data_IF_745822884403
#
_entry.id   IF_745822884403
#
_cell.length_a   1.000
_cell.length_b   1.000
_cell.length_c   1.000
_cell.angle_alpha   90.00
_cell.angle_beta   90.00
_cell.angle_gamma   90.00
#
_symmetry.space_group_name_H-M   'P 1'
#
loop_
_entity.id
_entity.type
_entity.pdbx_description
1 polymer ?
#
# COMPACT_ATOMS: atom_id res chain seq x y z
N UNK A 1 -11.86 -6.36 -6.95
CA UNK A 1 -10.82 -5.78 -5.93
C UNK A 1 -10.15 -4.35 -5.80
N UNK A 2 -10.19 -3.58 -5.28
CA UNK A 2 -10.03 -2.34 -4.95
C UNK A 2 -9.63 -1.52 -3.52
N UNK A 3 -8.53 -0.81 -3.49
CA UNK A 3 -7.83 -0.21 -2.40
C UNK A 3 -8.42 0.31 -2.39
N UNK A 4 -9.16 0.75 -0.81
CA UNK A 4 -9.77 2.09 -0.74
C UNK A 4 -8.85 3.10 0.22
N UNK A 5 -9.84 4.54 0.70
CA UNK A 5 -8.88 4.95 1.54
C UNK A 5 -8.85 5.00 3.19
N UNK A 6 -9.15 3.94 3.38
CA UNK A 6 -9.15 3.07 4.48
C UNK A 6 -7.24 2.75 4.26
N UNK A 7 -7.11 1.73 3.56
CA UNK A 7 -6.14 1.19 3.38
C UNK A 7 -4.57 2.18 3.19
N UNK A 8 -4.84 3.11 2.31
CA UNK A 8 -3.95 4.30 2.99
C UNK A 8 -3.75 4.60 3.71
N UNK A 9 -4.61 5.00 4.60
CA UNK A 9 -5.17 5.79 6.00
C UNK A 9 -4.27 4.95 6.97
N UNK A 10 -4.51 3.45 6.66
CA UNK A 10 -3.83 2.42 7.98
C UNK A 10 -2.09 2.28 7.23
N UNK A 11 -1.72 2.48 6.25
CA UNK A 11 -0.56 2.44 5.73
C UNK A 11 0.42 3.38 6.27
N UNK A 12 -0.20 4.44 6.08
CA UNK A 12 0.33 6.24 6.56
C UNK A 12 0.39 6.02 8.07
N UNK A 13 -0.66 5.46 8.78
CA UNK A 13 -0.63 5.42 10.04
C UNK A 13 0.46 4.42 10.40
N UNK A 14 1.04 3.74 10.04
CA UNK A 14 1.93 3.15 10.66
C UNK A 14 3.21 3.81 10.47
N UNK A 15 4.07 3.45 12.04
CA UNK A 15 5.33 4.58 11.76
C UNK A 15 6.48 3.71 11.11
N UNK A 16 7.78 4.56 10.56
CA UNK A 16 8.36 4.32 9.68
C UNK A 16 9.15 3.30 9.97
N UNK A 17 9.42 3.13 11.24
CA UNK A 17 10.41 1.75 12.03
C UNK A 17 10.50 0.75 11.09
N UNK A 18 9.46 0.16 10.19
CA UNK A 18 8.83 -1.30 9.82
C UNK A 18 9.40 -0.89 8.17
N UNK A 19 9.38 -0.01 7.62
CA UNK A 19 9.35 -0.07 6.16
C UNK A 19 7.57 -0.29 6.02
N UNK A 20 6.03 -0.31 6.45
CA UNK A 20 5.46 -0.89 5.99
C UNK A 20 5.13 -0.65 4.35
N UNK A 21 4.27 -2.08 4.16
CA UNK A 21 4.36 -2.49 2.56
C UNK A 21 2.68 -2.78 2.77
N UNK A 22 2.21 -2.37 1.42
CA UNK A 22 1.01 -2.89 1.25
C UNK A 22 0.96 -4.15 0.19
N UNK A 23 0.56 -5.30 0.47
CA UNK A 23 0.78 -6.38 -0.45
C UNK A 23 -0.70 -7.21 -0.82
N UNK A 24 -0.65 -7.53 -1.95
CA UNK A 24 -1.87 -8.45 -2.40
C UNK A 24 -1.83 -9.73 -2.17
N UNK A 25 -2.38 -10.51 -1.49
CA UNK A 25 -1.98 -11.91 -1.34
C UNK A 25 -3.41 -12.72 -1.39
N UNK A 26 -3.37 -13.99 -2.60
CA UNK A 26 -4.67 -14.75 -2.42
C UNK A 26 -5.98 -13.93 -2.41
N UNK A 27 -5.98 -12.19 -3.19
CA UNK A 27 -7.06 -11.64 -3.34
C UNK A 27 -7.52 -11.21 -1.84
N UNK A 28 -6.35 -10.90 -1.03
CA UNK A 28 -6.19 -10.03 -0.11
C UNK A 28 -5.43 -8.93 0.40
N UNK A 29 -6.08 -7.85 0.89
CA UNK A 29 -4.95 -6.62 1.37
C UNK A 29 -4.48 -7.04 2.70
N UNK A 30 -2.63 -6.89 2.76
CA UNK A 30 -2.71 -6.94 4.04
C UNK A 30 -1.04 -5.68 4.04
N UNK A 31 -0.63 -5.18 5.60
CA UNK A 31 -0.11 -4.53 5.08
C UNK A 31 0.91 -5.03 6.60
N UNK A 32 2.42 -5.15 5.80
CA UNK A 32 3.66 -5.87 6.46
C UNK A 32 4.46 -5.68 6.06
N UNK A 33 5.47 -5.22 7.32
CA UNK A 33 7.18 -4.95 7.34
C UNK A 33 7.80 -5.78 6.18
N UNK A 34 8.10 -4.65 5.21
CA UNK A 34 8.98 -5.26 4.31
C UNK A 34 10.09 -6.31 4.62
N UNK A 35 10.72 -6.21 5.81
CA UNK A 35 11.50 -7.55 5.97
C UNK A 35 10.55 -8.99 6.02
N UNK A 36 9.18 -8.85 5.99
CA UNK A 36 8.79 -10.06 5.91
C UNK A 36 8.69 -10.80 4.46
N UNK A 37 8.00 -9.46 3.83
CA UNK A 37 8.09 -10.11 2.14
C UNK A 37 9.00 -11.09 1.78
N UNK A 38 9.68 -11.35 2.12
CA UNK A 38 10.74 -12.77 1.97
C UNK A 38 10.27 -13.72 2.42
N UNK A 39 9.15 -14.06 3.72
CA UNK A 39 8.84 -14.90 4.60
C UNK A 39 8.53 -15.54 3.33
N UNK A 40 8.07 -17.49 3.81
CA UNK A 40 7.27 -18.22 3.40
C UNK A 40 5.59 -17.77 3.58
N UNK A 41 5.43 -17.16 4.08
CA UNK A 41 4.13 -16.66 4.53
C UNK A 41 3.33 -16.04 3.41
N UNK A 42 4.64 -15.11 3.14
CA UNK A 42 4.21 -13.99 1.60
C UNK A 42 4.90 -13.99 0.63
N UNK A 43 4.72 -15.43 0.55
CA UNK A 43 5.75 -16.03 -1.24
C UNK A 43 3.83 -15.50 -1.90
N UNK A 44 4.60 -15.32 -3.40
CA UNK A 44 3.45 -14.84 -3.95
C UNK A 44 2.51 -13.85 -3.64
N UNK A 45 2.70 -12.95 -2.76
CA UNK A 45 2.57 -11.43 -2.45
C UNK A 45 2.92 -10.83 -3.59
N UNK A 46 2.11 -9.75 -4.28
CA UNK A 46 1.98 -8.76 -5.15
C UNK A 46 2.52 -7.20 -4.08
N UNK A 47 3.59 -6.66 -4.29
CA UNK A 47 3.79 -5.52 -3.64
C UNK A 47 2.91 -4.39 -4.60
N UNK A 48 1.86 -3.76 -3.60
CA UNK A 48 1.33 -2.87 -4.24
C UNK A 48 2.13 -1.15 -3.77
N UNK A 49 2.34 -1.21 -2.84
CA UNK A 49 3.39 0.43 -2.48
C UNK A 49 3.75 0.14 -1.01
N UNK A 50 4.58 0.99 -0.97
CA UNK A 50 5.13 0.97 0.68
C UNK A 50 4.52 2.39 1.50
N UNK A 51 4.53 2.84 2.74
CA UNK A 51 4.47 4.28 3.13
C UNK A 51 5.27 5.12 2.52
N UNK A 52 6.47 5.28 2.08
CA UNK A 52 7.68 6.03 1.54
C UNK A 52 7.02 6.77 0.65
N UNK A 53 6.71 5.33 -0.28
CA UNK A 53 6.30 5.90 -2.17
C UNK A 53 5.07 6.42 -2.00
N UNK A 54 3.95 6.19 -1.06
CA UNK A 54 2.88 6.96 -0.55
C UNK A 54 3.66 8.92 -0.82
N UNK A 55 4.01 8.77 0.60
CA UNK A 55 4.41 10.16 0.72
C UNK A 55 5.37 11.13 0.05
N UNK A 56 6.17 10.10 -0.58
CA UNK A 56 6.80 10.59 -1.96
C UNK A 56 5.98 11.27 -2.98
N UNK A 57 5.33 10.62 -3.49
CA UNK A 57 4.01 10.64 -4.41
C UNK A 57 3.07 11.90 -4.01
N UNK A 58 2.95 12.07 -2.64
CA UNK A 58 2.37 13.37 -2.09
C UNK A 58 2.96 14.56 -1.89
N UNK A 59 4.46 14.75 -2.33
CA UNK A 59 5.31 15.92 -2.15
C UNK A 59 5.59 16.04 -0.40
N UNK A 60 5.68 14.47 0.21
CA UNK A 60 6.44 14.52 1.20
C UNK A 60 5.23 14.73 2.37
N UNK A 61 4.31 14.45 1.98
CA UNK A 61 2.88 14.85 3.77
C UNK A 61 2.62 13.33 3.65
N UNK A 62 2.24 13.53 5.17
CA UNK A 62 2.04 12.32 6.24
C UNK A 62 0.54 12.06 6.08
N UNK A 63 0.10 13.45 6.33
CA UNK A 63 -1.62 13.85 6.79
C UNK A 63 -1.98 13.97 5.49
N UNK A 64 -2.67 13.03 4.79
CA UNK A 64 -3.52 13.26 3.57
C UNK A 64 -4.76 13.95 4.09
N UNK A 65 -5.67 14.28 3.47
CA UNK A 65 -6.81 14.71 3.01
C UNK A 65 -7.84 13.56 3.05
N UNK A 66 -9.03 13.40 2.58
CA UNK A 66 -9.91 12.24 2.54
C UNK A 66 -9.78 12.41 0.81
N UNK A 67 -9.72 13.22 0.31
CA UNK A 67 -9.74 13.01 -1.41
C UNK A 67 -8.53 12.77 -1.95
N UNK A 68 -7.46 13.19 -1.11
CA UNK A 68 -6.36 12.24 -1.68
C UNK A 68 -5.84 11.13 -1.17
N UNK A 69 -6.58 10.10 -0.25
CA UNK A 69 -6.23 9.68 0.01
C UNK A 69 -7.21 7.98 -0.72
N UNK A 70 -8.52 8.81 -1.78
CA UNK A 70 -9.58 8.31 -2.26
C UNK A 70 -8.39 8.31 -3.37
N UNK A 71 -7.72 9.58 -4.06
CA UNK A 71 -7.07 9.52 -5.32
C UNK A 71 -5.81 8.61 -5.07
N UNK A 72 -5.24 8.17 -4.06
CA UNK A 72 -4.16 6.98 -4.12
C UNK A 72 -4.55 5.90 -4.41
N UNK A 73 -6.04 5.41 -3.53
CA UNK A 73 -6.01 4.45 -3.34
C UNK A 73 -6.83 3.96 -5.09
N UNK A 74 -7.34 5.11 -5.58
CA UNK A 74 -7.99 4.55 -7.51
C UNK A 74 -6.72 4.43 -7.89
N UNK A 75 -5.54 5.24 -7.57
CA UNK A 75 -4.08 5.06 -8.59
C UNK A 75 -3.72 3.59 -8.02
N UNK A 76 -3.66 3.40 -7.36
CA UNK A 76 -2.76 2.14 -6.44
C UNK A 76 -3.46 0.94 -7.25
N UNK A 77 -5.09 0.94 -7.45
CA UNK A 77 -6.21 0.12 -7.55
C UNK A 77 -5.52 -0.09 -8.87
N UNK A 78 -5.80 0.63 -9.90
CA UNK A 78 -5.24 0.61 -11.25
C UNK A 78 -3.62 0.27 -11.77
N UNK A 79 -2.94 1.16 -10.90
CA UNK A 79 -1.50 -0.27 -11.20
C UNK A 79 -1.75 -1.49 -10.68
N UNK A 80 -2.59 -1.79 -10.20
CA UNK A 80 -2.69 -3.44 -9.81
C UNK A 80 -3.28 -4.54 -10.87
N UNK A 81 -4.68 -3.48 -11.32
CA UNK A 81 -4.81 -4.34 -12.32
C UNK A 81 -3.89 -4.27 -13.49
N UNK A 82 -3.16 -3.15 -13.65
CA UNK A 82 -2.33 -2.89 -14.99
C UNK A 82 -1.06 -4.75 -14.66
N UNK A 83 -0.43 -4.62 -13.19
CA UNK A 83 0.18 -5.70 -12.87
C UNK A 83 -0.58 -7.33 -12.76
N UNK A 84 -1.68 -7.22 -13.30
CA UNK A 84 -2.58 -8.92 -12.87
C UNK A 84 -3.28 -8.80 -13.82
N UNK A 85 -3.24 -7.97 -15.26
CA UNK A 85 -3.64 -8.37 -16.51
C UNK A 85 -2.85 -9.09 -17.55
#
# INVERSE_FOLDING_TARGET
>A
MDISADDVRRLLGIGEADDPVLILIEGRLEIVPAAELTSAKYRGALRVASRGEIIERTGGGESLSERELDDQAQALTTAVRNLGG
#
